data_IF_777359161795
#
_entry.id   IF_777359161795
#
_cell.length_a   1.000
_cell.length_b   1.000
_cell.length_c   1.000
_cell.angle_alpha   90.00
_cell.angle_beta   90.00
_cell.angle_gamma   90.00
#
_symmetry.space_group_name_H-M   'P 1'
#
loop_
_entity.id
_entity.type
_entity.pdbx_description
1 polymer ?
#
# COMPACT_ATOMS: atom_id res chain seq x y z
N UNK A 1 30.43 -5.05 -0.29
CA UNK A 1 29.41 -6.51 -0.57
C UNK A 1 28.42 -7.00 -0.11
N UNK A 2 27.36 -7.02 -0.67
CA UNK A 2 26.14 -7.41 -0.48
C UNK A 2 25.10 -7.03 -1.76
N UNK A 3 26.14 -7.21 -2.67
CA UNK A 3 24.45 -7.56 -4.00
C UNK A 3 24.24 -8.91 -4.31
N UNK A 4 23.40 -8.78 -3.03
CA UNK A 4 22.65 -10.67 -3.19
C UNK A 4 21.42 -10.29 -3.51
N UNK A 5 21.31 -11.25 -4.70
CA UNK A 5 19.74 -11.46 -5.02
C UNK A 5 19.58 -12.88 -4.46
N UNK A 6 18.91 -12.66 -2.74
CA UNK A 6 18.65 -13.95 -1.86
C UNK A 6 16.97 -14.42 -3.11
N UNK A 7 17.51 -15.11 -4.05
CA UNK A 7 16.55 -16.00 -4.58
C UNK A 7 16.14 -17.43 -2.70
N UNK A 8 15.16 -16.69 -2.11
CA UNK A 8 14.76 -17.76 -1.26
C UNK A 8 14.05 -18.92 -1.82
N UNK A 9 14.93 -20.27 -1.23
CA UNK A 9 14.29 -21.44 -1.75
C UNK A 9 15.11 -22.47 -2.57
N UNK A 10 16.12 -23.42 -2.41
CA UNK A 10 16.57 -24.46 -3.41
C UNK A 10 15.28 -25.62 -2.67
N UNK A 11 14.85 -25.68 -3.88
CA UNK A 11 13.60 -26.93 -4.20
C UNK A 11 13.76 -26.82 -5.93
N UNK A 12 14.35 -28.27 -6.45
CA UNK A 12 14.26 -28.92 -7.96
C UNK A 12 13.22 -28.76 -8.46
N UNK A 13 13.30 -27.91 -9.42
CA UNK A 13 12.69 -28.19 -11.18
C UNK A 13 11.03 -28.67 -11.19
N UNK A 14 10.71 -27.99 -11.86
CA UNK A 14 8.89 -28.34 -12.63
C UNK A 14 8.58 -26.96 -13.29
N UNK A 15 8.08 -27.36 -14.44
CA UNK A 15 7.21 -26.20 -15.26
C UNK A 15 5.71 -26.01 -14.89
N UNK A 16 5.80 -25.03 -14.61
CA UNK A 16 4.09 -24.45 -14.26
C UNK A 16 3.53 -25.36 -13.34
N UNK A 17 3.59 -25.44 -11.88
CA UNK A 17 3.07 -25.85 -10.51
C UNK A 17 3.29 -25.11 -9.78
N UNK A 18 2.59 -25.42 -8.82
CA UNK A 18 2.95 -24.34 -6.84
C UNK A 18 4.86 -24.56 -6.70
N UNK A 19 4.87 -23.71 -5.94
CA UNK A 19 6.16 -23.20 -5.78
C UNK A 19 6.34 -24.07 -4.82
N UNK A 20 7.88 -24.87 -4.57
CA UNK A 20 8.26 -25.90 -4.04
C UNK A 20 9.39 -24.87 -2.77
N UNK A 21 8.37 -24.48 -1.59
CA UNK A 21 8.98 -24.26 -0.34
C UNK A 21 8.00 -23.24 0.12
N UNK A 22 8.41 -23.71 1.69
CA UNK A 22 8.07 -22.53 2.70
C UNK A 22 8.73 -21.95 3.59
N UNK A 23 8.63 -20.23 3.63
CA UNK A 23 10.01 -19.79 4.04
C UNK A 23 9.03 -19.14 4.94
N UNK A 24 9.78 -19.28 6.35
CA UNK A 24 9.10 -18.93 7.64
C UNK A 24 9.28 -17.13 7.87
N UNK A 25 10.31 -16.80 7.99
CA UNK A 25 10.70 -15.53 8.14
C UNK A 25 12.11 -15.39 6.97
N UNK A 26 11.84 -14.16 6.60
CA UNK A 26 13.12 -13.22 5.83
C UNK A 26 13.20 -11.54 6.57
N UNK A 27 14.77 -11.54 7.21
CA UNK A 27 14.96 -10.38 7.52
C UNK A 27 15.90 -9.40 6.74
N UNK A 28 16.00 -8.49 6.31
CA UNK A 28 17.15 -7.37 5.91
C UNK A 28 17.23 -6.68 7.02
N UNK A 29 18.46 -7.19 7.39
CA UNK A 29 19.38 -6.00 8.73
C UNK A 29 19.97 -5.07 8.83
N UNK A 30 19.23 -4.21 9.44
CA UNK A 30 20.14 -3.11 9.34
C UNK A 30 21.27 -2.61 8.94
N UNK A 31 21.35 -1.59 8.11
CA UNK A 31 22.64 -1.44 6.72
C UNK A 31 22.73 -2.46 5.39
N UNK A 32 21.54 -3.54 5.91
CA UNK A 32 21.58 -4.31 4.75
C UNK A 32 21.36 -3.56 3.59
N UNK A 33 21.35 -4.44 2.52
CA UNK A 33 20.66 -3.63 0.99
C UNK A 33 20.57 -4.73 0.47
N UNK A 34 19.36 -5.23 -0.30
CA UNK A 34 18.75 -6.05 -1.39
C UNK A 34 18.68 -5.27 -2.64
N UNK A 35 19.15 -5.81 -3.64
CA UNK A 35 18.63 -4.78 -5.07
C UNK A 35 17.30 -5.53 -5.36
N UNK A 36 17.09 -6.90 -5.33
CA UNK A 36 15.87 -7.87 -6.11
C UNK A 36 15.53 -8.82 -4.86
N UNK A 37 14.54 -8.83 -4.28
CA UNK A 37 13.50 -9.83 -3.22
C UNK A 37 12.76 -10.18 -4.31
N UNK A 38 12.28 -11.94 -4.47
CA UNK A 38 11.29 -12.31 -5.81
C UNK A 38 10.96 -12.98 -4.76
N UNK A 39 9.71 -12.75 -4.19
CA UNK A 39 8.58 -14.04 -3.41
C UNK A 39 7.89 -14.77 -4.02
N UNK A 40 8.74 -15.92 -4.81
CA UNK A 40 7.59 -16.84 -5.50
C UNK A 40 7.40 -18.18 -5.21
N UNK A 41 7.27 -18.06 -3.45
CA UNK A 41 6.56 -19.58 -2.64
C UNK A 41 5.88 -18.72 -1.37
N UNK A 42 5.53 -19.53 -0.99
CA UNK A 42 4.80 -19.28 0.68
C UNK A 42 5.60 -18.43 1.78
N UNK A 43 5.37 -17.29 2.35
CA UNK A 43 6.02 -16.40 3.01
C UNK A 43 4.98 -16.12 4.46
N UNK A 44 5.18 -17.27 5.95
CA UNK A 44 4.44 -17.41 6.74
C UNK A 44 4.82 -16.56 7.83
N UNK A 45 5.58 -16.24 7.56
CA UNK A 45 5.97 -14.96 9.04
C UNK A 45 6.24 -13.73 8.99
N UNK A 46 6.67 -13.58 7.61
CA UNK A 46 6.75 -11.98 5.96
C UNK A 46 8.04 -12.23 6.30
N UNK A 47 8.19 -10.90 5.67
CA UNK A 47 9.86 -9.72 5.48
C UNK A 47 9.70 -8.85 6.67
N UNK A 48 10.83 -8.60 7.18
CA UNK A 48 11.29 -7.69 8.08
C UNK A 48 12.33 -6.59 7.00
N UNK A 49 12.14 -5.44 7.01
CA UNK A 49 13.26 -4.39 6.37
C UNK A 49 13.96 -3.90 7.67
N UNK A 50 14.67 -3.96 8.24
CA UNK A 50 14.88 -2.93 9.11
C UNK A 50 15.32 -1.88 9.36
N UNK A 51 15.48 -0.74 10.34
CA UNK A 51 15.92 0.33 10.18
C UNK A 51 17.14 0.78 9.22
N UNK A 52 17.23 1.39 8.06
CA UNK A 52 18.36 1.71 8.00
C UNK A 52 18.78 0.57 6.68
N UNK A 53 17.85 -0.49 6.66
CA UNK A 53 17.80 -1.76 5.47
C UNK A 53 17.46 -0.89 4.20
N UNK A 54 17.65 -1.85 3.07
CA UNK A 54 17.14 -0.85 1.91
C UNK A 54 16.51 -2.70 0.98
N UNK A 55 15.59 -2.54 0.46
CA UNK A 55 15.47 -3.12 -0.88
C UNK A 55 14.87 -2.59 -2.06
N UNK A 56 15.56 -2.50 -2.89
CA UNK A 56 14.93 -1.32 -3.91
C UNK A 56 14.24 -2.26 -4.27
N UNK A 57 13.95 -3.88 -4.71
CA UNK A 57 13.04 -4.06 -5.51
C UNK A 57 11.83 -5.03 -4.59
N UNK A 58 10.67 -5.75 -4.39
CA UNK A 58 10.12 -6.61 -3.63
C UNK A 58 9.02 -7.07 -4.18
N UNK A 59 9.43 -7.80 -5.34
CA UNK A 59 8.41 -8.59 -6.04
C UNK A 59 7.67 -9.77 -5.21
N UNK A 60 6.44 -9.83 -4.84
CA UNK A 60 5.34 -10.72 -4.65
C UNK A 60 4.91 -11.26 -5.17
N UNK A 61 5.08 -12.96 -5.68
CA UNK A 61 4.22 -13.47 -6.42
C UNK A 61 3.73 -14.43 -6.10
N UNK A 62 3.02 -14.97 -4.95
CA UNK A 62 2.60 -15.49 -3.71
C UNK A 62 1.58 -15.00 -2.90
N UNK A 63 1.21 -15.91 -1.41
CA UNK A 63 1.15 -15.37 -0.64
C UNK A 63 2.02 -14.76 0.29
N UNK A 64 2.26 -14.20 1.02
CA UNK A 64 3.06 -13.42 1.70
C UNK A 64 2.17 -12.58 3.21
N UNK A 65 2.55 -13.25 4.58
CA UNK A 65 1.64 -12.84 5.45
C UNK A 65 1.85 -11.25 6.09
N UNK A 66 3.13 -10.74 5.78
CA UNK A 66 3.32 -9.79 6.74
C UNK A 66 4.70 -9.11 5.36
N UNK A 67 4.81 -7.98 5.74
CA UNK A 67 5.73 -6.91 5.31
C UNK A 67 5.82 -6.02 6.35
N UNK A 68 7.07 -5.85 6.87
CA UNK A 68 7.25 -4.64 7.82
C UNK A 68 8.43 -4.02 7.69
N UNK A 69 8.13 -2.81 7.21
CA UNK A 69 9.18 -1.78 6.70
C UNK A 69 9.48 -0.78 7.76
N UNK A 70 10.68 -0.70 8.06
CA UNK A 70 11.24 0.47 9.69
C UNK A 70 12.39 0.90 8.09
N UNK A 71 12.85 0.44 6.94
CA UNK A 71 13.54 1.42 6.02
C UNK A 71 13.13 1.56 5.14
N UNK A 72 14.05 1.02 4.04
CA UNK A 72 13.46 1.71 2.21
C UNK A 72 13.15 0.37 1.97
N UNK A 73 12.29 0.07 0.82
CA UNK A 73 11.50 -0.31 -0.10
C UNK A 73 11.22 0.40 -1.44
N UNK A 74 12.12 0.64 -2.36
CA UNK A 74 11.89 1.46 -3.44
C UNK A 74 10.64 0.78 -4.15
N UNK A 75 10.34 -0.10 -4.62
CA UNK A 75 9.19 -0.56 -5.38
C UNK A 75 8.85 -1.87 -4.63
N UNK A 76 7.57 -2.06 -4.38
CA UNK A 76 6.75 -3.26 -3.96
C UNK A 76 5.35 -3.53 -5.02
N UNK A 77 6.15 -4.71 -5.43
CA UNK A 77 5.46 -5.29 -6.62
C UNK A 77 4.26 -6.67 -5.97
N UNK A 78 3.25 -6.64 -5.85
CA UNK A 78 1.78 -7.39 -5.41
C UNK A 78 1.26 -7.98 -6.85
N UNK A 79 1.81 -9.29 -7.56
CA UNK A 79 1.91 -9.30 -8.86
C UNK A 79 1.29 -10.85 -8.96
N UNK A 80 0.89 -11.39 -10.27
CA UNK A 80 0.32 -12.64 -10.77
C UNK A 80 -0.73 -13.15 -9.54
N UNK A 81 -1.50 -12.75 -9.13
CA UNK A 81 -2.49 -13.08 -8.71
C UNK A 81 -2.21 -13.03 -6.79
N UNK A 82 -1.14 -12.60 -6.56
CA UNK A 82 -0.50 -12.55 -5.25
C UNK A 82 -1.36 -11.85 -3.99
N UNK A 83 -1.16 -12.28 -2.81
CA UNK A 83 -1.90 -11.63 -1.86
C UNK A 83 -0.36 -11.18 -0.59
N UNK A 84 -0.56 -10.36 -0.02
CA UNK A 84 -0.02 -9.79 1.02
C UNK A 84 -1.32 -9.58 1.98
N UNK A 85 -1.09 -9.91 3.04
CA UNK A 85 -2.19 -9.77 4.30
C UNK A 85 -1.56 -8.74 4.81
N UNK A 86 -0.82 -8.58 5.64
CA UNK A 86 -0.18 -7.02 5.73
C UNK A 86 0.93 -6.78 5.69
N UNK A 87 1.33 -5.17 5.10
CA UNK A 87 1.70 -4.14 5.00
C UNK A 87 1.58 -3.25 5.92
N UNK A 88 3.03 -3.42 6.95
CA UNK A 88 3.23 -1.99 7.63
C UNK A 88 4.23 -1.45 7.50
N UNK A 89 4.49 -0.17 6.59
CA UNK A 89 5.09 1.00 6.72
C UNK A 89 5.40 1.86 8.31
N UNK A 90 6.20 0.65 9.42
CA UNK A 90 6.50 1.46 10.35
C UNK A 90 7.16 2.78 10.72
N UNK A 91 6.98 3.28 11.69
CA UNK A 91 7.66 4.42 11.77
C UNK A 91 8.87 4.89 11.49
N UNK A 92 9.14 6.21 10.58
CA UNK A 92 10.14 6.80 9.36
C UNK A 92 10.78 5.90 8.46
N UNK A 93 9.44 4.28 8.49
CA UNK A 93 9.69 3.13 7.19
C UNK A 93 9.46 4.18 5.62
N UNK A 94 10.47 4.10 4.74
CA UNK A 94 10.31 4.63 3.37
C UNK A 94 9.73 3.60 2.18
N UNK A 95 8.41 3.93 1.81
CA UNK A 95 8.02 3.28 0.48
C UNK A 95 8.03 4.28 -0.71
N UNK A 96 8.75 4.20 -1.81
CA UNK A 96 8.52 4.91 -2.97
C UNK A 96 7.58 4.74 -3.29
N UNK A 97 6.80 3.09 -3.96
CA UNK A 97 5.96 3.09 -4.61
C UNK A 97 5.61 1.57 -4.58
N UNK A 98 4.01 1.36 -4.24
CA UNK A 98 3.34 -0.11 -4.33
C UNK A 98 2.69 -0.10 -5.60
N UNK A 99 2.70 -1.62 -6.03
CA UNK A 99 2.05 -1.63 -7.32
C UNK A 99 1.18 -2.58 -6.59
N UNK A 100 0.00 -2.75 -6.74
CA UNK A 100 -0.82 -4.32 -6.31
C UNK A 100 -1.48 -4.03 -7.72
N UNK A 101 -0.95 -4.91 -8.42
CA UNK A 101 -1.65 -4.95 -9.95
C UNK A 101 -2.88 -6.22 -9.74
N UNK A 102 -3.62 -5.80 -11.15
CA UNK A 102 -4.86 -6.58 -11.15
C UNK A 102 -4.60 -8.32 -10.86
N UNK A 103 -6.20 -8.18 -10.47
CA UNK A 103 -6.12 -9.72 -9.53
C UNK A 103 -5.13 -9.75 -8.67
N UNK A 104 -4.48 -9.33 -8.05
CA UNK A 104 -3.52 -9.34 -6.52
C UNK A 104 -4.32 -8.34 -5.34
N UNK A 105 -3.86 -9.50 -4.14
CA UNK A 105 -4.46 -8.33 -2.92
C UNK A 105 -3.88 -7.87 -2.08
N UNK A 106 -4.09 -6.86 -1.56
CA UNK A 106 -3.39 -6.63 -0.79
C UNK A 106 -4.21 -6.01 0.43
N UNK A 107 -4.54 -6.60 1.66
CA UNK A 107 -5.77 -6.76 2.94
C UNK A 107 -5.57 -5.68 3.75
N UNK A 108 -4.28 -4.94 4.35
CA UNK A 108 -4.18 -4.02 5.36
C UNK A 108 -2.99 -3.95 4.83
N UNK A 109 -2.67 -2.26 4.51
CA UNK A 109 -1.85 -1.53 4.42
C UNK A 109 -1.88 -0.10 5.61
N UNK A 110 -0.61 -0.18 6.59
CA UNK A 110 -0.98 0.83 7.58
C UNK A 110 0.71 1.74 7.47
N UNK A 111 0.20 3.05 6.88
CA UNK A 111 1.34 3.93 6.91
C UNK A 111 1.07 4.61 8.59
N UNK A 112 2.39 4.09 9.30
CA UNK A 112 2.74 4.32 10.64
C UNK A 112 3.29 5.83 10.91
N UNK A 113 3.08 6.19 12.06
CA UNK A 113 3.31 7.81 12.18
C UNK A 113 4.80 8.05 11.71
N UNK A 114 4.87 9.30 11.55
CA UNK A 114 6.38 9.65 10.78
C UNK A 114 6.71 8.40 9.24
N UNK A 115 5.87 7.47 8.63
CA UNK A 115 6.34 6.91 7.95
C UNK A 115 5.63 7.31 6.34
N UNK A 116 6.62 7.72 5.52
CA UNK A 116 6.47 8.08 4.02
C UNK A 116 6.01 6.96 3.04
N UNK A 117 4.72 7.01 2.46
CA UNK A 117 4.51 6.46 0.95
C UNK A 117 4.41 7.46 0.06
N UNK A 118 5.45 7.44 -1.41
CA UNK A 118 5.55 8.46 -2.29
C UNK A 118 3.69 7.93 -3.25
N UNK A 119 3.93 6.55 -3.61
CA UNK A 119 2.97 6.50 -4.79
C UNK A 119 2.22 4.89 -4.04
N UNK A 120 0.87 5.01 -4.11
CA UNK A 120 0.22 3.42 -3.99
C UNK A 120 -0.33 3.35 -5.62
N UNK A 121 -0.32 2.50 -6.07
CA UNK A 121 -0.74 2.32 -7.77
C UNK A 121 -2.12 0.73 -7.12
N UNK A 122 -2.95 1.05 -7.14
CA UNK A 122 -3.98 -0.14 -6.93
C UNK A 122 -5.27 -0.39 -8.29
N UNK A 123 -4.46 -1.26 -8.58
CA UNK A 123 -5.16 -2.43 -9.79
C UNK A 123 -6.28 -3.35 -9.52
N UNK A 124 -5.60 -3.99 -8.30
CA UNK A 124 -6.13 -5.41 -7.71
C UNK A 124 -7.35 -4.58 -6.66
N UNK A 125 -7.01 -5.34 -5.40
CA UNK A 125 -8.00 -5.23 -4.38
C UNK A 125 -6.81 -4.67 -3.48
N UNK A 126 -7.34 -3.97 -2.64
CA UNK A 126 -6.95 -3.00 -1.44
C UNK A 126 -7.93 -3.12 -0.55
N UNK A 127 -7.94 -3.83 0.62
CA UNK A 127 -9.13 -3.60 1.56
C UNK A 127 -9.52 -2.56 2.29
N UNK A 128 -8.10 -2.72 3.34
CA UNK A 128 -8.02 -1.46 4.09
C UNK A 128 -6.69 -0.41 3.83
N UNK A 129 -6.66 0.67 3.58
CA UNK A 129 -5.56 1.62 3.82
C UNK A 129 -5.75 2.61 5.00
N UNK A 130 -4.81 2.49 6.19
CA UNK A 130 -4.58 3.40 7.17
C UNK A 130 -3.93 4.29 7.08
N UNK A 131 -4.01 5.85 7.16
CA UNK A 131 -2.87 6.79 6.93
C UNK A 131 -2.58 7.16 8.49
N UNK A 132 -1.26 6.98 9.32
CA UNK A 132 -1.80 7.37 10.73
C UNK A 132 -1.17 8.81 10.75
N UNK A 133 -1.44 9.43 11.94
CA UNK A 133 -0.90 10.97 12.27
C UNK A 133 0.54 11.13 12.29
N UNK A 134 1.03 12.02 11.87
CA UNK A 134 2.24 12.03 11.34
C UNK A 134 2.73 11.66 9.80
N UNK A 135 1.89 10.42 9.05
CA UNK A 135 2.37 9.60 8.20
C UNK A 135 2.18 10.68 7.16
N UNK A 136 2.60 10.55 5.73
CA UNK A 136 2.47 11.02 4.84
C UNK A 136 2.57 10.06 3.55
N UNK A 137 0.90 9.95 2.44
CA UNK A 137 1.53 9.71 1.36
C UNK A 137 1.23 10.88 0.45
N UNK A 138 2.23 10.66 -1.07
CA UNK A 138 1.85 11.48 -1.64
C UNK A 138 0.64 11.29 -2.89
N UNK A 139 0.33 9.89 -3.10
CA UNK A 139 -0.33 10.11 -4.39
C UNK A 139 -1.19 8.60 -3.49
N UNK A 140 -2.40 8.38 -4.25
CA UNK A 140 -3.01 6.89 -3.90
C UNK A 140 -3.90 7.19 -5.04
N UNK A 141 -3.79 6.30 -6.01
CA UNK A 141 -4.27 5.87 -7.05
C UNK A 141 -5.16 4.56 -7.42
N UNK A 142 -6.55 4.43 -7.26
CA UNK A 142 -7.43 3.31 -7.03
C UNK A 142 -7.75 3.77 -8.69
N UNK A 143 -7.59 2.51 -9.50
CA UNK A 143 -7.24 2.23 -10.74
C UNK A 143 -8.34 1.86 -11.37
N UNK A 144 -8.94 1.87 -12.68
CA UNK A 144 -10.25 1.29 -13.32
C UNK A 144 -10.38 -0.03 -12.86
N UNK A 145 -11.31 -0.59 -12.64
CA UNK A 145 -11.72 -1.86 -12.12
C UNK A 145 -11.41 -2.34 -11.10
N UNK A 146 -10.47 -1.64 -10.54
CA UNK A 146 -9.66 -1.84 -9.01
C UNK A 146 -10.82 -1.50 -7.91
N UNK A 147 -10.26 -2.32 -6.55
CA UNK A 147 -11.00 -2.15 -5.59
C UNK A 147 -10.48 -1.56 -4.45
N UNK A 148 -10.85 -0.37 -3.71
CA UNK A 148 -10.24 -0.09 -2.57
C UNK A 148 -11.48 0.23 -1.51
N UNK A 149 -11.53 -1.04 -0.24
CA UNK A 149 -12.87 -0.94 0.21
C UNK A 149 -12.58 0.22 0.83
N UNK A 150 -11.58 0.29 1.86
CA UNK A 150 -11.46 1.27 3.34
C UNK A 150 -10.28 2.09 2.98
N UNK A 151 -10.07 3.51 2.88
CA UNK A 151 -9.54 4.73 3.37
C UNK A 151 -9.56 5.34 4.37
N UNK A 152 -8.62 5.17 5.27
CA UNK A 152 -8.81 6.15 6.81
C UNK A 152 -7.51 6.95 6.58
N UNK A 153 -7.61 8.50 6.38
CA UNK A 153 -6.61 9.26 6.88
C UNK A 153 -7.22 9.86 7.93
N UNK A 154 -6.19 9.45 8.81
CA UNK A 154 -6.35 10.32 10.55
C UNK A 154 -5.92 11.38 10.52
N UNK A 155 -6.40 11.89 11.74
CA UNK A 155 -5.77 13.50 12.19
C UNK A 155 -4.75 13.25 12.29
N UNK A 156 -4.06 14.80 11.57
CA UNK A 156 -2.68 14.71 11.82
C UNK A 156 -1.63 14.09 10.33
N UNK A 157 -2.50 12.87 10.19
CA UNK A 157 -2.09 12.33 8.61
C UNK A 157 -2.24 13.22 7.10
N UNK A 158 -1.19 13.36 6.66
CA UNK A 158 -1.40 14.25 5.14
C UNK A 158 -1.05 12.96 3.93
N UNK A 159 -2.48 12.42 2.79
CA UNK A 159 -2.57 12.23 2.05
C UNK A 159 -2.66 13.52 0.36
N UNK A 160 -1.73 13.56 -0.19
CA UNK A 160 -1.72 15.30 -1.31
C UNK A 160 -3.09 14.65 -2.05
N UNK A 161 -2.94 13.54 -2.88
CA UNK A 161 -3.78 13.27 -4.08
C UNK A 161 -4.59 12.08 -3.75
N UNK A 162 -5.51 11.83 -4.14
CA UNK A 162 -6.55 10.59 -3.89
C UNK A 162 -7.21 10.63 -5.38
N UNK A 163 -7.02 9.69 -5.98
CA UNK A 163 -7.34 9.77 -7.11
C UNK A 163 -8.40 8.46 -7.29
N UNK A 164 -9.58 8.41 -7.55
CA UNK A 164 -10.63 7.01 -7.82
C UNK A 164 -11.19 6.88 -9.39
N UNK A 165 -10.83 6.18 -9.55
CA UNK A 165 -11.27 5.30 -10.74
C UNK A 165 -11.85 4.49 -11.18
N UNK A 166 -12.11 3.86 -9.60
CA UNK A 166 -12.28 2.19 -9.93
C UNK A 166 -13.63 2.19 -8.34
N UNK A 167 -14.05 1.45 -7.53
CA UNK A 167 -14.68 1.60 -6.39
C UNK A 167 -13.78 1.68 -5.36
N UNK A 168 -14.24 3.03 -4.61
CA UNK A 168 -14.36 2.97 -3.31
C UNK A 168 -15.19 3.19 -2.45
N UNK A 169 -15.42 2.26 -0.92
CA UNK A 169 -16.37 1.80 -0.41
C UNK A 169 -16.61 3.19 0.51
N UNK A 170 -15.51 2.95 1.28
CA UNK A 170 -15.38 3.92 2.16
C UNK A 170 -13.96 4.45 2.20
N UNK A 171 -14.27 6.47 2.28
CA UNK A 171 -13.22 7.44 2.00
C UNK A 171 -13.33 8.12 3.79
N UNK A 172 -12.79 8.05 4.93
CA UNK A 172 -12.87 8.78 5.84
C UNK A 172 -11.52 9.39 5.58
N UNK A 173 -11.35 11.32 5.94
CA UNK A 173 -10.46 11.83 5.87
C UNK A 173 -10.60 12.85 7.27
N UNK A 174 -9.99 12.62 8.55
CA UNK A 174 -9.83 13.34 9.64
C UNK A 174 -8.45 14.20 9.61
N UNK A 175 -7.76 14.07 9.08
CA UNK A 175 -6.28 14.38 8.51
C UNK A 175 -6.07 15.68 7.13
N UNK A 176 -5.00 16.04 6.65
CA UNK A 176 -4.91 16.54 5.29
C UNK A 176 -5.38 15.69 4.24
N UNK A 177 -6.32 16.05 3.17
CA UNK A 177 -6.07 15.69 2.27
C UNK A 177 -6.21 16.72 1.03
N UNK A 178 -5.31 16.76 0.11
CA UNK A 178 -5.11 18.15 -0.82
C UNK A 178 -6.34 17.91 -1.86
N UNK A 179 -5.99 16.85 -2.40
CA UNK A 179 -6.80 16.67 -3.87
C UNK A 179 -7.66 15.33 -4.11
N UNK A 180 -9.17 15.92 -3.97
CA UNK A 180 -9.47 14.17 -4.31
C UNK A 180 -10.27 14.33 -5.76
N UNK A 181 -9.82 13.59 -6.10
CA UNK A 181 -10.44 13.38 -8.13
C UNK A 181 -11.35 12.21 -7.74
N UNK A 182 -12.61 12.18 -8.15
CA UNK A 182 -13.19 10.51 -8.29
C UNK A 182 -13.99 10.93 -9.48
N UNK A 183 -13.71 9.94 -10.33
CA UNK A 183 -14.43 9.53 -12.15
C UNK A 183 -14.92 8.43 -11.94
N UNK A 184 -15.13 7.98 -10.80
CA UNK A 184 -16.27 6.27 -10.75
C UNK A 184 -16.88 6.50 -9.41
N UNK A 185 -16.56 5.39 -8.44
CA UNK A 185 -17.65 5.46 -7.09
C UNK A 185 -16.99 5.72 -6.46
N UNK A 186 -17.44 6.69 -5.51
CA UNK A 186 -17.21 6.10 -3.49
C UNK A 186 -19.02 5.75 -3.02
N UNK A 187 -18.40 5.21 -2.82
CA UNK A 187 -20.26 4.62 -1.45
C UNK A 187 -20.19 6.14 -0.49
N UNK A 188 -19.28 5.51 0.68
CA UNK A 188 -19.30 6.41 1.63
C UNK A 188 -18.16 7.48 1.57
N UNK A 189 -18.38 8.88 1.88
CA UNK A 189 -17.27 10.03 2.16
C UNK A 189 -17.52 10.45 3.08
N UNK A 190 -16.63 10.64 4.10
CA UNK A 190 -16.73 11.28 5.44
C UNK A 190 -15.68 12.38 5.51
N UNK A 191 -15.80 13.76 5.56
CA UNK A 191 -14.45 14.39 5.98
C UNK A 191 -14.74 15.41 7.12
N UNK A 192 -14.17 14.82 8.06
CA UNK A 192 -13.50 15.72 9.47
C UNK A 192 -12.72 16.53 9.39
N UNK A 193 -11.58 16.09 8.67
CA UNK A 193 -10.37 16.99 8.13
C UNK A 193 -10.37 18.07 7.20
N UNK A 194 -9.27 18.05 6.29
CA UNK A 194 -9.41 19.38 5.34
C UNK A 194 -9.26 18.69 3.87
N UNK A 195 -10.18 18.70 2.73
CA UNK A 195 -10.16 18.44 1.81
C UNK A 195 -10.45 19.77 0.78
N UNK A 196 -8.58 20.29 0.16
CA UNK A 196 -8.52 21.74 -0.42
C UNK A 196 -9.17 21.43 -1.90
N UNK A 197 -9.27 20.10 -2.35
CA UNK A 197 -9.55 20.36 -3.98
C UNK A 197 -10.10 19.21 -3.66
N UNK A 198 -11.80 19.46 -4.45
CA UNK A 198 -12.33 18.10 -4.70
C UNK A 198 -12.93 18.37 -6.16
N UNK A 199 -12.53 17.45 -6.98
CA UNK A 199 -13.37 17.18 -8.65
C UNK A 199 -14.21 15.80 -8.28
N UNK A 200 -16.01 15.63 -8.35
CA UNK A 200 -16.25 14.30 -8.74
C UNK A 200 -16.88 15.12 -9.68
N UNK A 201 -16.60 13.61 -10.62
CA UNK A 201 -17.04 13.33 -12.20
C UNK A 201 -18.02 12.61 -12.39
N UNK A 202 -18.49 11.71 -11.26
CA UNK A 202 -18.96 10.55 -11.29
C UNK A 202 -19.79 10.40 -10.01
N UNK A 203 -20.21 9.03 -9.20
CA UNK A 203 -21.33 9.03 -8.33
C UNK A 203 -20.21 8.73 -6.90
N UNK A 204 -21.06 9.91 -5.69
CA UNK A 204 -20.75 9.82 -4.43
C UNK A 204 -22.04 9.45 -4.15
N UNK A 205 -22.52 8.00 -3.65
CA UNK A 205 -23.60 7.33 -3.35
C UNK A 205 -24.33 7.87 -1.99
N UNK A 206 -23.50 7.72 -1.02
CA UNK A 206 -24.53 9.16 0.80
C UNK A 206 -23.74 10.42 0.41
N UNK A 207 -23.51 11.07 -0.39
CA UNK A 207 -23.30 12.30 -0.69
C UNK A 207 -21.90 12.11 0.39
N UNK A 208 -20.94 13.63 0.78
CA UNK A 208 -20.05 13.95 1.18
C UNK A 208 -20.45 14.36 2.65
N UNK A 209 -20.04 13.89 3.73
CA UNK A 209 -20.69 14.31 5.19
C UNK A 209 -19.36 14.88 5.91
N UNK A 210 -19.73 16.30 5.54
CA UNK A 210 -18.62 16.85 5.46
C UNK A 210 -18.47 17.82 6.99
N UNK A 211 -18.12 17.36 8.05
CA UNK A 211 -17.89 18.22 9.53
C UNK A 211 -17.62 19.38 9.89
N UNK A 212 -17.13 19.58 9.17
CA UNK A 212 -16.37 20.92 9.32
C UNK A 212 -16.77 22.76 8.47
N UNK A 213 -17.27 23.37 8.70
CA UNK A 213 -18.22 24.15 8.46
C UNK A 213 -17.61 25.23 7.20
N UNK A 214 -16.53 25.10 6.62
CA UNK A 214 -16.22 25.88 5.61
C UNK A 214 -15.73 25.10 4.20
N UNK A 215 -15.80 25.43 3.04
CA UNK A 215 -15.69 24.68 1.75
C UNK A 215 -14.72 26.32 1.41
N UNK A 216 -13.45 25.89 1.51
CA UNK A 216 -13.00 26.97 0.69
C UNK A 216 -13.33 27.05 -0.59
N UNK A 217 -14.17 27.73 -1.59
CA UNK A 217 -14.58 28.43 -2.66
C UNK A 217 -13.36 28.47 -3.52
#
# INVERSE_FOLDING_TARGET
NNGNTQTGGGGVGGTGGTPAGTITNFTNNSGGTITTLNNNALITNGITNATNATITTLNNKYALSTITNSGTITTLDNDNSATITTLTNNANGNIDTIENKSGSTITTLDNKTNAQIETINNAGTLQTLTNESSASINKVENKSNATLTTLTNNAGGTITTLENAGTLSTATNAGILTTLTNTSTITNATNSGSITTLTNSATIINGINNNKTKWVD
#
